data_IF_328391429725
#
_entry.id   IF_328391429725
#
_cell.length_a   1.000
_cell.length_b   1.000
_cell.length_c   1.000
_cell.angle_alpha   90.00
_cell.angle_beta   90.00
_cell.angle_gamma   90.00
#
_symmetry.space_group_name_H-M   'P 1'
#
loop_
_entity.id
_entity.type
_entity.pdbx_description
1 polymer ?
#
# COMPACT_ATOMS: atom_id res chain seq x y z
N UNK A 1 -8.17 13.90 -11.09
CA UNK A 1 -7.70 14.30 -9.84
C UNK A 1 -6.20 14.85 -10.12
N UNK A 2 -5.67 15.84 -9.09
CA UNK A 2 -4.30 16.18 -9.26
C UNK A 2 -3.57 15.46 -9.18
N UNK A 3 -2.24 15.23 -9.52
CA UNK A 3 -0.84 13.84 -9.28
C UNK A 3 -0.39 14.77 -8.01
N UNK A 4 0.42 13.69 -7.02
CA UNK A 4 1.30 14.00 -6.04
C UNK A 4 2.57 14.85 -7.20
N UNK A 5 2.75 15.98 -5.65
CA UNK A 5 4.06 16.15 -6.55
C UNK A 5 5.44 15.20 -6.50
N UNK A 6 6.25 15.17 -6.99
CA UNK A 6 7.35 14.01 -6.55
C UNK A 6 7.77 14.06 -5.12
N UNK A 7 8.03 14.95 -4.70
CA UNK A 7 8.46 15.06 -2.99
C UNK A 7 7.43 14.30 -1.94
N UNK A 8 6.04 14.26 -2.64
CA UNK A 8 5.37 13.57 -2.17
C UNK A 8 4.84 12.19 -2.19
N UNK A 9 5.24 11.79 -3.41
CA UNK A 9 5.37 10.44 -3.97
C UNK A 9 6.82 9.63 -3.27
N UNK A 10 8.03 10.40 -2.81
CA UNK A 10 9.66 10.08 -2.28
C UNK A 10 8.80 9.99 -1.01
N UNK A 11 7.78 10.81 -0.08
CA UNK A 11 8.14 11.06 1.10
C UNK A 11 7.29 9.61 1.32
N UNK A 12 6.15 9.29 0.91
CA UNK A 12 5.28 8.24 1.13
C UNK A 12 5.63 7.24 0.95
N UNK A 13 6.43 6.74 -0.44
CA UNK A 13 7.09 5.67 -0.59
C UNK A 13 7.61 5.18 0.75
N UNK A 14 8.76 6.47 1.50
CA UNK A 14 9.70 6.20 2.25
C UNK A 14 8.89 6.03 3.53
N UNK A 15 7.61 6.32 3.95
CA UNK A 15 6.73 6.67 5.01
C UNK A 15 5.97 5.45 5.49
N UNK A 16 5.46 4.58 4.08
CA UNK A 16 4.62 3.39 4.04
C UNK A 16 5.91 2.19 4.42
N UNK A 17 7.28 2.20 3.62
CA UNK A 17 8.11 1.28 3.59
C UNK A 17 8.68 1.43 4.99
N UNK A 18 8.78 2.26 5.97
CA UNK A 18 9.70 2.80 6.97
C UNK A 18 8.22 1.45 8.00
N UNK A 19 6.70 2.62 8.09
CA UNK A 19 5.47 1.68 8.70
C UNK A 19 5.50 0.01 8.65
N UNK A 20 5.45 -0.35 7.36
CA UNK A 20 6.06 -1.79 7.09
C UNK A 20 7.30 -2.72 7.73
N UNK A 21 8.36 -1.85 8.08
CA UNK A 21 9.65 -2.45 8.38
C UNK A 21 9.28 -2.80 10.23
N UNK A 22 8.25 -1.75 10.35
CA UNK A 22 7.98 -2.12 11.99
C UNK A 22 6.47 -2.94 12.21
N UNK A 23 5.91 -3.06 11.57
CA UNK A 23 4.66 -3.98 11.94
C UNK A 23 4.78 -5.19 10.96
N UNK A 24 5.79 -5.44 10.18
CA UNK A 24 5.63 -6.63 9.14
C UNK A 24 7.28 -7.34 9.46
N UNK A 25 7.68 -7.82 10.23
CA UNK A 25 9.20 -7.79 10.13
C UNK A 25 10.20 -9.17 9.35
N UNK A 26 9.18 -9.73 9.09
CA UNK A 26 9.63 -10.72 8.11
C UNK A 26 9.34 -10.71 6.57
N UNK A 27 8.71 -9.08 6.30
CA UNK A 27 8.64 -8.65 4.84
C UNK A 27 10.07 -7.94 4.27
N UNK A 28 10.18 -8.28 3.45
CA UNK A 28 11.34 -7.54 2.91
C UNK A 28 11.25 -5.87 2.70
N UNK A 29 10.36 -5.61 1.76
CA UNK A 29 9.96 -4.30 1.77
C UNK A 29 8.36 -3.97 1.15
N UNK A 30 8.40 -2.58 1.09
CA UNK A 30 7.20 -2.03 0.43
C UNK A 30 6.92 -1.02 -0.83
N UNK A 31 6.56 -0.92 -1.54
CA UNK A 31 6.83 -0.32 -2.76
C UNK A 31 5.34 0.31 -3.34
N UNK A 32 5.86 1.66 -3.65
CA UNK A 32 4.30 2.41 -4.34
C UNK A 32 5.16 2.56 -5.98
N UNK A 33 4.15 1.87 -7.01
CA UNK A 33 4.43 1.76 -8.38
C UNK A 33 3.51 2.98 -8.47
N UNK A 34 3.83 4.58 -9.20
CA UNK A 34 2.68 5.67 -9.37
C UNK A 34 2.25 5.68 -10.38
N UNK A 35 1.04 5.56 -10.78
CA UNK A 35 0.74 6.38 -12.22
C UNK A 35 -0.45 7.44 -11.75
N UNK A 36 -0.32 8.67 -12.37
CA UNK A 36 -1.21 10.00 -12.27
C UNK A 36 -1.26 9.63 -10.89
N UNK A 37 -2.30 10.05 -10.53
CA UNK A 37 -2.76 10.75 -8.79
C UNK A 37 -3.23 8.99 -8.23
N UNK A 38 -2.75 7.87 -8.75
CA UNK A 38 -2.78 6.52 -7.94
C UNK A 38 -1.45 6.30 -7.73
N UNK A 39 -1.61 5.45 -6.55
CA UNK A 39 -0.18 4.61 -6.10
C UNK A 39 -0.62 3.50 -6.03
N UNK A 40 -0.08 2.51 -6.41
CA UNK A 40 0.01 1.10 -6.05
C UNK A 40 0.87 0.41 -5.27
N UNK A 41 0.50 -0.20 -4.06
CA UNK A 41 1.14 -0.48 -3.07
C UNK A 41 1.15 -2.20 -3.38
N UNK A 42 2.88 -2.57 -2.81
CA UNK A 42 3.29 -4.17 -3.71
C UNK A 42 3.79 -4.44 -2.37
N UNK A 43 3.73 -5.68 -1.87
CA UNK A 43 4.86 -5.94 -0.71
C UNK A 43 5.41 -7.09 -1.55
N UNK A 44 6.82 -6.95 -1.11
CA UNK A 44 7.71 -7.91 -1.16
C UNK A 44 8.11 -9.07 -0.34
N UNK A 45 7.84 -10.48 -0.47
CA UNK A 45 8.11 -11.48 0.26
C UNK A 45 9.51 -12.33 0.07
N UNK A 46 10.09 -12.25 0.37
CA UNK A 46 11.42 -13.14 0.06
C UNK A 46 13.03 -12.39 0.88
N UNK A 47 14.03 -12.63 0.25
CA UNK A 47 15.22 -12.74 0.96
C UNK A 47 15.91 -11.51 0.05
N UNK A 48 15.56 -10.77 -0.84
CA UNK A 48 15.92 -10.00 -1.48
C UNK A 48 16.92 -10.62 -2.69
N UNK A 49 16.16 -11.59 -3.31
CA UNK A 49 16.77 -12.30 -4.25
C UNK A 49 16.04 -12.57 -5.84
N UNK A 50 16.10 -12.99 -7.31
CA UNK A 50 15.60 -13.43 -7.96
C UNK A 50 14.04 -14.20 -7.66
N UNK A 51 13.94 -15.19 -6.23
CA UNK A 51 12.34 -15.32 -6.24
C UNK A 51 11.74 -14.82 -4.61
N UNK A 52 11.86 -13.66 -5.37
CA UNK A 52 10.98 -12.44 -4.26
C UNK A 52 9.22 -12.83 -4.58
N UNK A 53 8.68 -12.53 -4.10
CA UNK A 53 7.37 -12.61 -4.49
C UNK A 53 6.75 -11.30 -4.22
N UNK A 54 6.13 -10.77 -5.30
CA UNK A 54 5.27 -10.04 -5.32
C UNK A 54 3.57 -9.87 -4.82
N UNK A 55 3.22 -9.69 -4.03
CA UNK A 55 2.08 -9.33 -2.99
C UNK A 55 1.03 -7.59 -3.17
N UNK A 56 0.63 -7.60 -4.52
CA UNK A 56 -0.34 -6.91 -4.24
C UNK A 56 -1.50 -6.60 -3.41
N UNK A 57 -0.96 -5.19 -2.55
CA UNK A 57 -1.86 -5.03 -1.49
C UNK A 57 -3.37 -4.35 -2.05
N UNK A 58 -2.56 -2.73 -1.91
CA UNK A 58 -4.05 -2.11 -1.94
C UNK A 58 -3.48 -0.78 -3.26
N UNK A 59 -4.34 0.22 -3.61
CA UNK A 59 -4.30 1.25 -4.23
C UNK A 59 -4.78 2.71 -3.68
N UNK A 60 -3.81 3.50 -3.16
CA UNK A 60 -3.82 5.26 -2.42
C UNK A 60 -4.30 5.62 -3.85
N UNK A 61 -5.21 6.55 -3.97
CA UNK A 61 -5.66 7.83 -4.32
C UNK A 61 -5.50 9.19 -3.88
N UNK A 62 -4.26 10.08 -4.95
CA UNK A 62 -4.43 11.31 -4.12
C UNK A 62 -5.60 12.47 -4.05
N UNK A 63 -5.98 12.55 -3.42
CA UNK A 63 -7.53 13.46 -3.58
C UNK A 63 -7.18 15.37 -3.64
N UNK A 64 -5.18 15.21 -2.93
CA UNK A 64 -5.66 16.95 -3.04
C UNK A 64 -4.80 17.00 -1.29
N UNK A 65 -4.97 16.38 -0.72
CA UNK A 65 -4.45 16.25 0.81
C UNK A 65 -3.14 15.06 0.95
N UNK A 66 -2.46 15.35 1.93
CA UNK A 66 -0.96 14.47 1.93
C UNK A 66 -1.57 13.49 3.12
N UNK A 67 -2.71 13.95 3.68
CA UNK A 67 -3.00 12.63 4.65
C UNK A 67 -4.11 11.99 4.47
N UNK A 68 -4.72 12.62 3.88
CA UNK A 68 -5.94 11.69 2.97
C UNK A 68 -5.79 11.20 1.79
N UNK A 69 -5.89 10.15 1.68
CA UNK A 69 -5.78 9.27 0.39
C UNK A 69 -6.94 7.94 0.17
N UNK A 70 -7.39 8.53 -1.21
CA UNK A 70 -8.76 7.39 -1.64
C UNK A 70 -8.30 5.95 -1.39
N UNK A 71 -8.82 4.90 -0.81
CA UNK A 71 -8.58 3.82 -0.55
C UNK A 71 -8.94 2.71 -1.44
N UNK A 72 -8.67 1.95 -2.42
CA UNK A 72 -9.36 0.89 -3.03
C UNK A 72 -8.24 -1.03 -2.29
N UNK A 73 -8.71 -1.88 -1.92
CA UNK A 73 -8.37 -3.53 -1.61
C UNK A 73 -8.12 -4.00 -3.53
N UNK A 74 -6.69 -4.97 -3.21
CA UNK A 74 -6.33 -5.70 -4.27
C UNK A 74 -7.67 -6.83 -4.02
N UNK A 75 -8.06 -7.19 -4.94
CA UNK A 75 -9.54 -8.32 -5.03
C UNK A 75 -8.53 -9.62 -5.89
N UNK A 76 -7.92 -11.10 -5.52
CA UNK A 76 -7.26 -11.43 -6.05
C UNK A 76 -8.00 -12.63 -7.24
N UNK A 77 -9.47 -12.57 -6.39
CA UNK A 77 -10.45 -13.16 -7.52
C UNK A 77 -10.50 -12.69 -9.03
N UNK A 78 -10.58 -11.28 -9.12
CA UNK A 78 -11.07 -10.10 -10.54
C UNK A 78 -9.83 -9.40 -10.69
N UNK A 79 -8.43 -9.90 -10.16
CA UNK A 79 -7.24 -9.24 -10.68
C UNK A 79 -7.35 -7.85 -10.47
N UNK A 80 -8.16 -7.27 -9.73
CA UNK A 80 -8.60 -5.39 -9.81
C UNK A 80 -8.57 -5.12 -8.25
N UNK A 81 -8.95 -3.40 -8.48
CA UNK A 81 -8.21 -3.26 -6.94
C UNK A 81 -9.72 -2.20 -6.97
N UNK A 82 -10.66 -2.48 -5.69
CA UNK A 82 -12.08 -2.31 -5.58
C UNK A 82 -11.90 -1.27 -4.63
N UNK A 83 -12.87 0.02 -4.47
CA UNK A 83 -12.99 0.53 -3.61
C UNK A 83 -13.36 0.09 -1.91
N UNK A 84 -12.85 0.17 -1.01
CA UNK A 84 -12.87 -0.32 -0.32
C UNK A 84 -12.95 0.26 1.14
N UNK A 85 -13.12 -0.16 2.54
CA UNK A 85 -13.23 0.97 3.20
C UNK A 85 -11.75 0.36 4.85
N UNK A 86 -11.16 1.58 5.03
CA UNK A 86 -9.95 1.22 6.28
C UNK A 86 -10.50 0.27 7.15
N UNK A 87 -9.57 0.33 7.79
CA UNK A 87 -9.73 -0.31 9.21
C UNK A 87 -10.58 0.93 10.63
N UNK A 88 -10.62 2.11 9.80
CA UNK A 88 -11.16 3.10 10.87
C UNK A 88 -12.53 3.06 10.58
N UNK A 89 -13.21 2.34 9.32
CA UNK A 89 -14.39 2.35 8.56
C UNK A 89 -14.77 3.80 7.44
N UNK A 90 -13.19 4.18 7.63
CA UNK A 90 -13.40 5.63 6.42
C UNK A 90 -13.16 4.75 4.94
N UNK A 91 -13.32 5.70 3.73
CA UNK A 91 -13.12 5.54 2.38
C UNK A 91 -11.70 5.86 2.27
N UNK A 92 -11.18 6.75 2.90
CA UNK A 92 -9.44 7.30 2.95
C UNK A 92 -9.69 7.52 3.98
N UNK A 93 -7.43 7.91 3.85
CA UNK A 93 -7.09 7.85 5.12
C UNK A 93 -5.79 7.98 4.89
N UNK A 94 -4.95 8.05 5.87
CA UNK A 94 -3.34 7.91 5.62
C UNK A 94 -2.60 6.90 4.65
N UNK A 95 -1.51 6.75 3.83
CA UNK A 95 -0.93 5.66 3.61
C UNK A 95 -0.66 4.47 4.50
N UNK A 96 -0.71 4.88 5.50
CA UNK A 96 0.02 3.64 6.16
C UNK A 96 -1.71 3.49 7.18
N UNK A 97 -2.30 3.74 7.17
CA UNK A 97 -4.29 3.16 7.82
C UNK A 97 -4.69 1.96 6.08
N UNK A 98 -3.79 2.93 5.09
CA UNK A 98 -4.12 1.73 3.71
C UNK A 98 -3.42 0.35 3.83
N UNK A 99 -1.93 0.28 3.63
CA UNK A 99 -1.34 -0.43 4.21
C UNK A 99 -1.67 -1.31 5.35
N UNK A 100 -1.82 -0.71 6.41
CA UNK A 100 -2.01 -1.85 8.08
C UNK A 100 -3.82 -2.35 7.52
N UNK A 101 -4.48 -1.70 6.66
CA UNK A 101 -5.64 -2.46 6.20
C UNK A 101 -5.44 -3.88 5.53
N UNK A 102 -4.45 -3.56 4.25
CA UNK A 102 -4.34 -4.32 3.44
C UNK A 102 -3.65 -5.28 3.80
N UNK A 103 -2.43 -5.56 5.10
CA UNK A 103 -1.34 -6.57 5.59
C UNK A 103 -2.50 -7.04 6.08
N UNK A 104 -3.68 -6.94 6.70
CA UNK A 104 -4.55 -7.77 7.32
C UNK A 104 -4.96 -8.80 6.50
N UNK A 105 -5.35 -8.48 5.40
CA UNK A 105 -5.90 -9.24 4.55
C UNK A 105 -4.86 -10.29 3.47
N UNK A 106 -4.24 -10.15 2.98
CA UNK A 106 -2.73 -9.96 1.85
C UNK A 106 -1.70 -11.00 2.91
N UNK A 107 -1.39 -10.71 3.92
CA UNK A 107 -0.12 -10.63 4.61
C UNK A 107 -0.27 -11.69 5.58
N UNK A 108 -1.53 -11.93 5.97
CA UNK A 108 -1.86 -12.97 7.15
C UNK A 108 -0.85 -14.36 6.91
N UNK A 109 -0.58 -14.68 6.08
CA UNK A 109 -0.08 -15.95 5.47
C UNK A 109 1.69 -16.03 5.81
N UNK A 110 2.09 -14.53 5.86
CA UNK A 110 3.31 -14.02 5.86
C UNK A 110 3.85 -14.09 7.39
N UNK A 111 3.06 -13.62 7.98
CA UNK A 111 3.48 -12.95 9.66
C UNK A 111 4.17 -14.57 10.70
N UNK A 112 4.38 -15.85 9.71
CA UNK A 112 4.63 -16.96 10.82
C UNK A 112 6.38 -16.99 11.32
#
# INVERSE_FOLDING_TARGET
MPAPPRRLKDLIEGTVDHHASQTCPDLQEVTIRWRGSFGYLIAWAGQGDENDEQIPLCRIEYLGDEEDWGFAIYDPATEAYTPALLRTGQPSGHPNDAFDTAAIIHLADYEQ
#
